data_IF_624408306714
#
_entry.id   IF_624408306714
#
_cell.length_a   1.000
_cell.length_b   1.000
_cell.length_c   1.000
_cell.angle_alpha   90.00
_cell.angle_beta   90.00
_cell.angle_gamma   90.00
#
_symmetry.space_group_name_H-M   'P 1'
#
loop_
_entity.id
_entity.type
_entity.pdbx_description
1 polymer ?
#
# COMPACT_ATOMS: atom_id res chain seq x y z
N UNK A 1 21.04 -7.93 17.47
CA UNK A 1 21.69 -6.47 18.09
C UNK A 1 20.66 -6.28 18.74
N UNK A 2 21.45 -5.50 20.02
CA UNK A 2 20.49 -4.78 21.18
C UNK A 2 19.88 -3.31 20.24
N UNK A 3 18.54 -3.54 19.63
CA UNK A 3 18.15 -2.20 19.06
C UNK A 3 17.91 -1.30 20.08
N UNK A 4 18.49 -0.15 19.60
CA UNK A 4 18.95 1.00 20.37
C UNK A 4 17.06 1.99 20.37
N UNK A 5 16.85 1.62 21.78
CA UNK A 5 15.31 2.38 22.14
C UNK A 5 15.93 3.53 22.63
N UNK A 6 15.75 4.59 21.78
CA UNK A 6 15.39 5.70 21.64
C UNK A 6 14.78 6.38 22.87
N UNK A 7 14.40 6.89 24.05
CA UNK A 7 13.23 7.62 24.55
C UNK A 7 13.57 9.08 24.33
N UNK A 8 11.88 9.71 24.11
CA UNK A 8 12.17 11.10 23.84
C UNK A 8 10.96 11.52 24.49
N UNK A 9 11.25 12.08 25.67
CA UNK A 9 10.52 12.37 27.03
C UNK A 9 9.96 11.56 27.24
N UNK A 10 8.42 11.21 27.79
CA UNK A 10 7.94 10.25 27.93
C UNK A 10 7.42 8.67 27.06
N UNK A 11 8.05 9.37 25.35
CA UNK A 11 7.15 8.28 24.95
C UNK A 11 8.87 7.18 24.38
N UNK A 12 8.11 6.29 23.86
CA UNK A 12 9.48 5.26 23.40
C UNK A 12 9.49 4.51 21.90
N UNK A 13 10.45 5.07 21.22
CA UNK A 13 10.19 4.96 20.05
C UNK A 13 11.13 3.55 19.83
N UNK A 14 10.24 2.81 18.74
CA UNK A 14 10.64 0.93 18.63
C UNK A 14 11.30 1.48 17.95
N UNK A 15 12.37 0.60 17.21
CA UNK A 15 13.14 0.34 16.02
C UNK A 15 11.88 -0.75 15.41
N UNK A 16 12.10 -0.45 14.34
CA UNK A 16 11.06 -1.45 13.49
C UNK A 16 12.04 -2.46 13.01
N UNK A 17 12.45 -4.08 13.59
CA UNK A 17 13.10 -5.04 13.05
C UNK A 17 11.90 -5.25 12.25
N UNK A 18 11.99 -4.79 10.68
CA UNK A 18 11.39 -5.29 9.61
C UNK A 18 12.17 -6.49 8.92
N UNK A 19 11.93 -7.76 9.22
CA UNK A 19 11.99 -9.08 9.05
C UNK A 19 11.71 -8.89 7.59
N UNK A 20 13.36 -9.39 6.70
CA UNK A 20 13.15 -8.59 4.93
C UNK A 20 12.66 -10.01 4.52
N UNK A 21 12.84 -11.49 5.41
CA UNK A 21 12.47 -12.66 5.22
C UNK A 21 11.01 -12.74 4.91
N UNK A 22 10.27 -11.89 5.74
CA UNK A 22 8.63 -11.96 5.80
C UNK A 22 8.48 -12.20 4.52
N UNK A 23 7.68 -13.46 4.28
CA UNK A 23 6.73 -14.08 3.20
C UNK A 23 5.39 -13.64 3.65
N UNK A 24 4.66 -13.03 3.37
CA UNK A 24 3.01 -12.64 3.65
C UNK A 24 2.16 -13.57 3.27
N UNK A 25 1.51 -14.24 4.11
CA UNK A 25 0.83 -15.09 3.47
C UNK A 25 -0.26 -14.32 3.08
N UNK A 26 -1.14 -15.49 1.62
CA UNK A 26 -2.26 -15.15 1.13
C UNK A 26 -3.58 -14.50 1.75
N UNK A 27 -3.80 -15.08 2.79
CA UNK A 27 -4.88 -14.54 3.45
C UNK A 27 -4.50 -12.96 3.91
N UNK A 28 -3.29 -12.80 4.31
CA UNK A 28 -2.52 -11.19 5.12
C UNK A 28 -2.87 -9.94 3.72
N UNK A 29 -2.67 -10.85 2.63
CA UNK A 29 -3.02 -9.75 1.20
C UNK A 29 -3.83 -9.54 0.97
N UNK A 30 -4.96 -10.83 1.06
CA UNK A 30 -6.29 -10.43 1.06
C UNK A 30 -7.10 -9.58 1.91
N UNK A 31 -6.39 -9.82 3.30
CA UNK A 31 -7.09 -9.01 4.38
C UNK A 31 -6.69 -7.34 3.66
N UNK A 32 -5.61 -7.62 3.72
CA UNK A 32 -4.57 -6.17 3.73
C UNK A 32 -5.64 -5.60 1.85
N UNK A 33 -5.57 -6.02 1.28
CA UNK A 33 -6.56 -5.95 -0.10
C UNK A 33 -7.83 -5.31 0.36
N UNK A 34 -8.53 -5.74 1.21
CA UNK A 34 -10.00 -5.30 1.74
C UNK A 34 -9.83 -3.94 2.38
N UNK A 35 -8.59 -3.87 3.47
CA UNK A 35 -7.99 -2.51 3.70
C UNK A 35 -7.94 -1.44 3.09
N UNK A 36 -7.29 -1.41 2.11
CA UNK A 36 -6.62 -0.71 0.75
C UNK A 36 -7.86 -0.32 -0.52
N UNK A 37 -8.94 -0.90 -0.07
CA UNK A 37 -10.57 -0.89 -0.98
C UNK A 37 -10.37 -1.55 -1.99
N UNK A 38 -9.31 -2.73 -2.24
CA UNK A 38 -9.28 -3.92 -3.44
C UNK A 38 -10.43 -5.08 -2.74
N UNK A 39 -11.44 -5.03 -3.99
CA UNK A 39 -11.92 -6.76 -3.88
C UNK A 39 -11.15 -7.95 -4.40
N UNK A 40 -10.46 -8.85 -3.80
CA UNK A 40 -9.89 -9.59 -4.25
C UNK A 40 -10.78 -10.63 -4.82
N UNK A 41 -11.70 -11.07 -5.27
CA UNK A 41 -12.17 -11.60 -6.70
C UNK A 41 -12.96 -10.60 -7.25
N UNK A 42 -13.02 -9.36 -7.70
CA UNK A 42 -13.55 -8.52 -8.80
C UNK A 42 -12.10 -8.37 -9.63
N UNK A 43 -10.98 -7.63 -8.66
CA UNK A 43 -10.03 -7.03 -8.84
C UNK A 43 -8.55 -7.70 -8.83
N UNK A 44 -8.34 -9.11 -8.87
CA UNK A 44 -7.42 -10.02 -9.11
C UNK A 44 -6.20 -9.42 -9.54
N UNK A 45 -6.09 -8.26 -10.59
CA UNK A 45 -4.88 -7.35 -11.41
C UNK A 45 -5.00 -6.15 -10.35
N UNK A 46 -5.23 -6.44 -9.22
CA UNK A 46 -4.40 -4.73 -8.35
C UNK A 46 -4.10 -5.60 -6.99
N UNK A 47 -4.64 -7.08 -6.62
CA UNK A 47 -3.94 -7.90 -5.33
C UNK A 47 -2.27 -7.44 -4.87
N UNK A 48 -1.86 -7.22 -6.51
CA UNK A 48 -0.10 -7.05 -6.61
C UNK A 48 0.14 -6.17 -5.74
N UNK A 49 -0.55 -4.79 -5.50
CA UNK A 49 -0.16 -3.00 -4.61
C UNK A 49 -0.63 -3.74 -3.26
N UNK A 50 -1.38 -4.87 -2.98
CA UNK A 50 -1.32 -5.39 -1.51
C UNK A 50 -0.47 -5.99 -1.09
N UNK A 51 0.13 -6.63 -1.98
CA UNK A 51 1.31 -7.79 -1.58
C UNK A 51 2.60 -7.02 -1.63
N UNK A 52 2.43 -6.17 -2.48
CA UNK A 52 3.35 -4.73 -2.49
C UNK A 52 3.69 -4.11 -1.25
N UNK A 53 2.26 -3.70 -0.30
CA UNK A 53 1.99 -3.11 0.27
C UNK A 53 2.53 -3.59 1.86
N UNK A 54 2.52 -4.60 1.84
CA UNK A 54 2.43 -5.79 3.23
C UNK A 54 4.24 -5.78 3.25
N UNK A 55 4.74 -5.78 2.25
CA UNK A 55 6.11 -6.28 2.01
C UNK A 55 6.99 -4.54 2.07
N UNK A 56 6.26 -3.65 2.00
CA UNK A 56 6.57 -1.99 1.32
C UNK A 56 7.47 -1.86 3.46
N UNK A 57 8.94 -1.46 2.93
CA UNK A 57 9.18 -0.89 4.23
C UNK A 57 8.44 0.41 4.64
N UNK A 58 8.31 0.09 6.24
CA UNK A 58 7.80 1.86 6.17
C UNK A 58 8.56 2.60 6.22
N UNK A 59 8.65 4.26 5.47
CA UNK A 59 9.30 4.95 5.05
C UNK A 59 10.34 5.91 5.58
N UNK A 60 11.31 6.21 5.59
CA UNK A 60 12.77 6.42 6.63
C UNK A 60 11.76 7.64 7.99
N UNK A 61 10.93 8.29 7.46
CA UNK A 61 10.71 9.32 8.16
C UNK A 61 9.83 8.78 9.36
N UNK A 62 8.78 7.12 9.06
CA UNK A 62 7.52 7.51 9.77
C UNK A 62 8.63 6.03 10.86
N UNK A 63 8.36 6.14 12.37
CA UNK A 63 8.57 5.34 13.15
C UNK A 63 7.48 4.80 14.13
N UNK A 64 7.52 3.51 14.69
CA UNK A 64 6.35 3.22 15.48
C UNK A 64 7.09 3.61 16.85
N UNK A 65 6.08 4.60 17.38
CA UNK A 65 6.21 5.15 19.05
C UNK A 65 5.42 4.60 19.74
N UNK A 66 5.62 3.95 21.06
CA UNK A 66 4.47 4.01 22.06
C UNK A 66 4.83 5.23 22.92
N UNK A 67 3.11 5.37 23.24
CA UNK A 67 2.60 6.59 24.44
C UNK A 67 2.95 5.45 25.95
N UNK A 68 3.00 6.74 26.84
CA UNK A 68 2.80 5.97 27.99
C UNK A 68 1.71 5.03 28.39
N UNK A 69 0.43 5.18 27.55
CA UNK A 69 -0.46 4.18 27.75
C UNK A 69 -0.10 2.67 27.35
N UNK A 70 0.89 2.72 26.60
CA UNK A 70 1.50 1.38 26.36
C UNK A 70 1.05 1.40 24.88
N UNK A 71 0.12 1.96 23.97
CA UNK A 71 0.04 1.82 22.96
C UNK A 71 0.68 2.21 21.57
N UNK A 72 0.87 1.84 20.80
CA UNK A 72 1.83 1.65 19.37
C UNK A 72 0.92 2.48 18.90
N UNK A 73 1.62 3.93 18.17
CA UNK A 73 1.23 4.85 16.94
C UNK A 73 2.82 5.26 15.91
N UNK A 74 2.18 5.75 15.06
CA UNK A 74 3.39 5.45 14.22
C UNK A 74 3.80 6.79 13.99
N UNK A 75 4.62 7.49 13.96
CA UNK A 75 4.79 9.01 14.19
C UNK A 75 6.02 9.57 12.76
N UNK A 76 5.58 10.46 11.85
CA UNK A 76 6.50 10.89 11.22
C UNK A 76 7.65 12.37 11.64
N UNK A 77 8.41 11.98 11.81
CA UNK A 77 9.65 12.74 12.13
C UNK A 77 10.04 13.82 11.26
N UNK A 78 9.32 13.75 9.85
CA UNK A 78 10.21 14.85 8.96
C UNK A 78 8.96 15.85 9.15
N UNK A 79 7.41 15.77 9.37
CA UNK A 79 6.77 16.67 8.90
C UNK A 79 5.68 16.84 10.48
N UNK A 80 6.01 15.69 11.60
CA UNK A 80 5.21 15.95 12.48
C UNK A 80 4.12 15.29 12.97
N UNK A 81 3.62 14.42 12.13
CA UNK A 81 2.36 13.65 11.82
C UNK A 81 2.23 12.23 12.80
N UNK A 82 1.52 12.28 12.96
CA UNK A 82 1.23 10.85 13.83
C UNK A 82 -0.21 10.01 13.23
N UNK A 83 0.06 8.83 12.75
CA UNK A 83 -1.19 8.07 12.72
C UNK A 83 -1.20 6.50 13.59
N UNK A 84 -2.38 5.97 13.45
CA UNK A 84 -2.29 5.15 14.55
C UNK A 84 -2.55 3.84 13.26
N UNK A 85 -3.15 4.32 12.00
CA UNK A 85 -2.63 3.30 10.72
C UNK A 85 -1.23 2.98 10.11
N UNK A 86 -0.84 2.05 9.74
CA UNK A 86 0.15 2.18 9.37
C UNK A 86 0.56 3.07 7.52
N UNK A 87 1.24 3.95 7.81
CA UNK A 87 1.29 5.02 6.91
C UNK A 87 1.41 4.69 5.31
N UNK A 88 1.57 3.44 4.98
CA UNK A 88 1.71 2.85 3.73
C UNK A 88 0.45 2.85 3.38
N UNK A 89 -0.64 2.21 4.08
CA UNK A 89 -1.91 1.82 3.82
C UNK A 89 -2.82 3.03 3.33
N UNK A 90 -2.59 4.30 3.20
CA UNK A 90 -3.44 5.44 2.80
C UNK A 90 -2.63 5.68 1.41
N UNK A 91 -1.12 5.26 1.34
CA UNK A 91 -0.20 5.23 -0.35
C UNK A 91 -1.12 4.53 -1.01
N UNK A 92 -1.17 3.16 -0.36
CA UNK A 92 -2.24 2.15 -1.59
C UNK A 92 -3.16 2.06 -1.90
N UNK A 93 -3.69 2.71 -0.84
CA UNK A 93 -5.20 3.46 -0.97
C UNK A 93 -5.58 4.27 -2.43
N UNK A 94 -4.52 5.23 -2.16
CA UNK A 94 -4.56 5.81 -3.87
C UNK A 94 -4.21 5.53 -4.67
N UNK A 95 -2.55 4.88 -4.58
CA UNK A 95 -2.33 3.95 -5.58
C UNK A 95 -3.70 2.97 -6.35
N UNK A 96 -4.33 2.41 -5.55
CA UNK A 96 -5.89 1.66 -6.34
C UNK A 96 -6.17 2.27 -6.90
N UNK A 97 -6.44 3.34 -6.57
CA UNK A 97 -7.98 3.97 -7.63
C UNK A 97 -7.20 4.52 -8.72
N UNK A 98 -5.70 5.19 -8.88
CA UNK A 98 -4.86 5.68 -9.95
C UNK A 98 -5.04 4.20 -10.96
N UNK A 99 -4.45 2.61 -10.35
CA UNK A 99 -4.27 1.58 -10.77
C UNK A 99 -5.84 1.26 -11.57
N UNK A 100 -6.56 1.62 -10.83
CA UNK A 100 -8.05 1.38 -11.77
C UNK A 100 -8.61 2.25 -12.79
N UNK A 101 -8.57 3.58 -12.50
CA UNK A 101 -8.66 4.54 -13.51
C UNK A 101 -8.05 3.78 -14.58
N UNK A 102 -6.50 3.57 -14.47
CA UNK A 102 -5.74 3.90 -15.63
C UNK A 102 -6.39 2.49 -16.12
N UNK A 103 -6.57 1.40 -16.11
CA UNK A 103 -7.01 0.05 -16.82
C UNK A 103 -8.05 0.89 -17.57
N UNK A 104 -9.59 1.75 -16.95
CA UNK A 104 -10.18 1.85 -17.21
C UNK A 104 -10.03 2.52 -18.72
N UNK A 105 -9.25 3.56 -18.38
CA UNK A 105 -8.86 4.54 -19.57
C UNK A 105 -8.00 3.35 -20.81
N UNK A 106 -7.13 2.26 -20.59
CA UNK A 106 -6.36 1.31 -21.04
C UNK A 106 -7.38 0.40 -21.85
N UNK A 107 -8.50 0.18 -21.26
CA UNK A 107 -9.47 -0.57 -21.77
C UNK A 107 -10.17 0.06 -22.76
N UNK A 108 -10.81 1.37 -23.16
CA UNK A 108 -11.25 2.23 -23.76
C UNK A 108 -10.13 2.73 -24.75
N UNK A 109 -9.14 2.44 -24.97
CA UNK A 109 -8.13 2.85 -26.05
C UNK A 109 -8.21 1.44 -26.61
N UNK A 110 -8.08 0.48 -26.28
CA UNK A 110 -7.82 -0.98 -26.96
C UNK A 110 -9.42 -1.17 -27.67
N UNK A 111 -10.46 -0.37 -26.91
CA UNK A 111 -12.39 -0.55 -27.52
C UNK A 111 -11.64 0.17 -29.26
N UNK A 112 -11.27 1.59 -28.95
CA UNK A 112 -11.51 2.23 -30.28
C UNK A 112 -10.04 1.84 -30.80
N UNK A 113 -9.30 1.55 -30.85
CA UNK A 113 -8.21 0.78 -31.49
C UNK A 113 -9.21 -0.78 -32.48
N UNK A 114 -9.50 -1.42 -31.81
CA UNK A 114 -10.04 -2.66 -32.65
C UNK A 114 -11.24 -1.94 -33.04
N UNK A 115 -11.99 -0.96 -33.32
CA UNK A 115 -13.39 -0.71 -33.94
C UNK A 115 -12.66 0.12 -35.10
N UNK A 116 -11.66 1.02 -35.17
CA UNK A 116 -10.71 1.58 -36.34
C UNK A 116 -10.11 0.13 -37.12
N UNK A 117 -9.62 -1.00 -36.66
CA UNK A 117 -9.09 -1.65 -37.43
C UNK A 117 -10.14 -2.95 -38.33
N UNK A 118 -11.55 -2.68 -37.74
CA UNK A 118 -12.60 -3.66 -38.05
C UNK A 118 -13.26 -2.86 -38.97
N UNK A 119 -13.10 -1.31 -39.19
CA UNK A 119 -13.67 -0.60 -40.60
C UNK A 119 -12.75 -0.18 -41.61
N UNK A 120 -11.86 -0.56 -40.77
CA UNK A 120 -10.41 -0.60 -42.43
C UNK A 120 -10.46 -1.77 -42.73
N UNK A 121 -10.96 -2.63 -42.47
CA UNK A 121 -10.87 -4.36 -43.30
C UNK A 121 -12.25 -4.43 -44.69
N UNK A 122 -13.17 -3.72 -43.79
CA UNK A 122 -14.52 -3.65 -44.68
C UNK A 122 -14.39 -2.80 -45.75
N UNK A 123 -13.56 -1.74 -45.60
CA UNK A 123 -13.35 -1.12 -46.67
C UNK A 123 -12.50 -1.37 -48.24
N UNK A 124 -11.55 -2.43 -47.89
CA UNK A 124 -11.34 -3.03 -49.03
C UNK A 124 -11.17 -4.51 -49.41
#
# INVERSE_FOLDING_TARGET
MAGAMVRIGDQLILEEDYDETYIPSEQEIQDFAREIGIDPEKEPELIWLAREGIVAPLPPEWKPCQDITGDIYYFNFANGQSTWDHPCDDRYRELVIQEREKLLARGSLKKKEKKKKKEKKEKK
#
